data_IF_297522127757
#
_entry.id   IF_297522127757
#
_cell.length_a   1.000
_cell.length_b   1.000
_cell.length_c   1.000
_cell.angle_alpha   90.00
_cell.angle_beta   90.00
_cell.angle_gamma   90.00
#
_symmetry.space_group_name_H-M   'P 1'
#
loop_
_entity.id
_entity.type
_entity.pdbx_description
1 polymer ?
#
# COMPACT_ATOMS: atom_id res chain seq x y z
N UNK A 1 -34.91 -9.35 -13.48
CA UNK A 1 -35.42 -9.85 -14.87
C UNK A 1 -35.66 -11.53 -15.19
N UNK A 2 -34.87 -11.85 -14.85
CA UNK A 2 -35.03 -13.61 -14.99
C UNK A 2 -36.76 -13.97 -14.26
N UNK A 3 -36.40 -13.64 -12.87
CA UNK A 3 -37.42 -13.83 -12.24
C UNK A 3 -39.08 -13.40 -12.40
N UNK A 4 -39.15 -12.12 -13.34
CA UNK A 4 -40.30 -12.05 -14.05
C UNK A 4 -40.80 -12.79 -15.14
N UNK A 5 -39.41 -13.03 -15.60
CA UNK A 5 -39.58 -13.68 -16.98
C UNK A 5 -40.24 -15.61 -16.76
N UNK A 6 -39.83 -15.95 -15.67
CA UNK A 6 -40.18 -17.21 -15.06
C UNK A 6 -42.00 -17.41 -14.44
N UNK A 7 -42.20 -16.23 -13.74
CA UNK A 7 -43.83 -15.59 -13.77
C UNK A 7 -44.56 -15.36 -14.89
N UNK A 8 -43.84 -15.62 -16.40
CA UNK A 8 -44.40 -15.63 -17.22
C UNK A 8 -44.61 -16.72 -17.76
N UNK A 9 -43.94 -17.76 -17.47
CA UNK A 9 -44.04 -19.17 -17.69
C UNK A 9 -43.16 -19.46 -19.01
N UNK A 10 -41.66 -18.30 -19.29
CA UNK A 10 -40.60 -18.74 -20.17
C UNK A 10 -40.13 -19.52 -19.63
N UNK A 11 -39.36 -20.63 -19.90
CA UNK A 11 -38.54 -21.86 -19.92
C UNK A 11 -37.12 -21.09 -19.18
N UNK A 12 -36.98 -21.90 -18.21
CA UNK A 12 -34.97 -21.25 -17.69
C UNK A 12 -34.32 -21.61 -19.14
N UNK A 13 -34.37 -22.82 -19.71
CA UNK A 13 -33.21 -22.88 -20.61
C UNK A 13 -33.02 -21.37 -22.03
N UNK A 14 -34.63 -21.04 -22.14
CA UNK A 14 -34.60 -19.83 -23.14
C UNK A 14 -33.96 -18.62 -22.01
N UNK A 15 -34.02 -18.44 -20.85
CA UNK A 15 -33.62 -17.27 -20.24
C UNK A 15 -32.31 -17.35 -20.27
N UNK A 16 -31.70 -18.63 -20.16
CA UNK A 16 -30.13 -18.93 -20.31
C UNK A 16 -29.67 -18.52 -20.92
N UNK A 17 -30.57 -19.16 -22.87
CA UNK A 17 -29.34 -19.00 -23.67
C UNK A 17 -29.53 -17.47 -24.20
N UNK A 18 -30.69 -16.71 -24.14
CA UNK A 18 -30.57 -15.44 -24.22
C UNK A 18 -29.78 -14.35 -23.23
N UNK A 19 -29.94 -15.12 -22.45
CA UNK A 19 -28.24 -13.97 -21.40
C UNK A 19 -26.63 -14.54 -22.07
N UNK A 20 -26.68 -15.64 -22.38
CA UNK A 20 -25.79 -15.79 -23.34
C UNK A 20 -25.49 -15.23 -24.58
N UNK A 21 -26.46 -14.93 -25.09
CA UNK A 21 -26.03 -14.24 -26.75
C UNK A 21 -26.29 -13.13 -25.89
N UNK A 22 -26.67 -12.60 -25.04
CA UNK A 22 -26.49 -11.29 -24.39
C UNK A 22 -25.17 -10.92 -24.32
N UNK A 23 -24.60 -11.88 -23.72
CA UNK A 23 -23.55 -11.49 -22.91
C UNK A 23 -22.50 -11.09 -24.39
N UNK A 24 -22.08 -12.16 -24.98
CA UNK A 24 -21.64 -12.24 -26.37
C UNK A 24 -21.56 -11.02 -27.37
N UNK A 25 -22.99 -10.63 -26.90
CA UNK A 25 -22.97 -8.83 -27.59
C UNK A 25 -22.79 -8.05 -27.15
N UNK A 26 -22.60 -8.40 -26.04
CA UNK A 26 -21.92 -7.20 -24.99
C UNK A 26 -20.92 -7.06 -25.38
N UNK A 27 -19.94 -8.56 -25.16
CA UNK A 27 -18.22 -8.50 -25.46
C UNK A 27 -18.04 -7.80 -26.93
N UNK A 28 -18.79 -8.38 -27.98
CA UNK A 28 -18.60 -7.18 -28.80
C UNK A 28 -18.74 -5.94 -29.01
N UNK A 29 -20.49 -5.62 -28.44
CA UNK A 29 -19.80 -4.10 -28.30
C UNK A 29 -18.83 -3.25 -27.50
N UNK A 30 -18.51 -3.81 -26.11
CA UNK A 30 -17.26 -3.11 -25.55
C UNK A 30 -16.41 -3.31 -25.79
N UNK A 31 -15.80 -4.30 -27.13
CA UNK A 31 -14.48 -4.03 -27.84
C UNK A 31 -14.85 -2.59 -28.61
N UNK A 32 -15.70 -2.91 -29.45
CA UNK A 32 -15.71 -1.41 -30.01
C UNK A 32 -15.58 -0.43 -29.65
N UNK A 33 -16.31 0.09 -28.39
CA UNK A 33 -16.77 1.37 -27.52
C UNK A 33 -15.31 1.62 -26.97
N UNK A 34 -14.56 0.52 -26.87
CA UNK A 34 -13.40 0.59 -25.57
C UNK A 34 -12.50 1.48 -26.35
N UNK A 35 -11.58 2.37 -25.95
CA UNK A 35 -10.84 3.91 -26.02
C UNK A 35 -9.00 2.74 -26.03
N UNK A 36 -8.41 2.81 -26.61
CA UNK A 36 -6.86 2.07 -26.16
C UNK A 36 -6.57 3.84 -25.37
N UNK A 37 -5.66 3.60 -24.18
CA UNK A 37 -5.03 4.13 -23.61
C UNK A 37 -3.19 3.91 -23.48
N UNK A 38 -2.57 4.77 -23.96
CA UNK A 38 -1.44 4.49 -23.36
C UNK A 38 -0.84 4.92 -21.67
N UNK A 39 0.00 3.85 -20.95
CA UNK A 39 0.65 4.08 -20.01
C UNK A 39 1.52 5.65 -19.84
N UNK A 40 1.72 6.15 -20.73
CA UNK A 40 2.16 7.77 -20.32
C UNK A 40 1.30 8.85 -20.80
N UNK A 41 -0.28 8.11 -20.97
CA UNK A 41 -1.02 9.39 -20.55
C UNK A 41 -1.28 8.96 -19.18
N UNK A 42 -0.95 10.23 -18.57
CA UNK A 42 -1.60 10.59 -16.93
C UNK A 42 -2.43 11.08 -17.11
N UNK A 43 -2.86 12.21 -17.66
CA UNK A 43 -4.17 12.58 -17.78
C UNK A 43 -5.71 11.87 -17.83
N UNK A 44 -5.13 10.95 -18.97
CA UNK A 44 -6.14 10.13 -19.39
C UNK A 44 -6.31 8.85 -17.76
N UNK A 45 -5.33 8.63 -17.03
CA UNK A 45 -5.11 7.66 -15.90
C UNK A 45 -5.83 8.71 -14.72
N UNK A 46 -5.67 9.39 -14.76
CA UNK A 46 -5.97 10.28 -14.21
C UNK A 46 -7.57 10.40 -13.79
N UNK A 47 -7.81 10.54 -14.92
CA UNK A 47 -9.76 10.63 -15.04
C UNK A 47 -10.24 9.29 -14.61
N UNK A 48 -9.56 8.30 -15.34
CA UNK A 48 -10.07 6.82 -14.21
C UNK A 48 -10.20 6.47 -13.39
N UNK A 49 -9.04 7.13 -12.60
CA UNK A 49 -8.46 6.84 -11.06
C UNK A 49 -9.83 7.70 -10.48
N UNK A 50 -9.88 8.97 -10.62
CA UNK A 50 -10.85 9.53 -10.35
C UNK A 50 -12.49 9.10 -10.27
N UNK A 51 -12.74 8.77 -11.45
CA UNK A 51 -13.76 7.58 -11.77
C UNK A 51 -14.50 6.79 -10.79
N UNK A 52 -13.62 6.28 -10.85
CA UNK A 52 -13.30 5.24 -9.49
C UNK A 52 -13.35 5.44 -8.60
N UNK A 53 -12.86 6.74 -8.03
CA UNK A 53 -13.24 6.58 -6.45
C UNK A 53 -14.47 7.63 -6.22
N UNK A 54 -14.91 8.35 -7.12
CA UNK A 54 -16.22 9.11 -7.11
C UNK A 54 -17.38 8.47 -6.51
N UNK A 55 -17.31 6.91 -6.91
CA UNK A 55 -18.39 6.50 -5.70
C UNK A 55 -18.24 5.58 -4.61
N UNK A 56 -17.11 6.15 -4.02
CA UNK A 56 -16.79 5.80 -2.78
C UNK A 56 -16.52 6.95 -1.90
N UNK A 57 -16.33 6.41 -0.35
CA UNK A 57 -16.52 7.37 1.01
C UNK A 57 -15.16 8.54 0.64
N UNK A 58 -14.17 8.63 0.00
CA UNK A 58 -13.32 9.33 -0.84
C UNK A 58 -13.62 10.75 -2.06
N UNK A 59 -14.73 10.48 -1.98
CA UNK A 59 -15.40 10.89 -3.76
C UNK A 59 -14.93 12.58 -3.13
N UNK A 60 -15.29 13.43 -2.17
CA UNK A 60 -14.83 14.41 -2.28
C UNK A 60 -13.41 14.87 -2.72
N UNK A 61 -12.45 14.13 -1.93
CA UNK A 61 -11.05 14.16 -2.06
C UNK A 61 -10.53 14.00 -3.50
N UNK A 62 -11.39 13.05 -4.19
CA UNK A 62 -11.32 11.96 -5.86
C UNK A 62 -9.90 12.75 -6.35
N UNK A 63 -9.89 14.62 -6.66
CA UNK A 63 -9.59 15.34 -7.03
C UNK A 63 -7.62 15.01 -6.65
N UNK A 64 -6.93 15.21 -5.76
CA UNK A 64 -5.86 14.84 -5.17
C UNK A 64 -5.38 13.69 -4.86
N UNK A 65 -6.28 12.48 -4.44
CA UNK A 65 -5.43 11.29 -3.88
C UNK A 65 -5.73 10.47 -5.80
N UNK A 66 -6.59 11.06 -6.93
CA UNK A 66 -6.29 10.27 -7.64
C UNK A 66 -4.90 10.67 -8.73
N UNK A 67 -4.60 12.18 -8.49
CA UNK A 67 -2.98 12.28 -8.81
C UNK A 67 -2.18 11.32 -8.41
N UNK A 68 -2.17 11.38 -6.97
CA UNK A 68 -1.29 10.90 -6.19
C UNK A 68 -0.76 9.21 -6.56
N UNK A 69 -2.28 8.26 -6.71
CA UNK A 69 -2.52 7.28 -7.00
C UNK A 69 -1.96 6.68 -8.24
N UNK A 70 -2.11 7.52 -9.33
CA UNK A 70 -1.36 7.48 -10.64
C UNK A 70 0.20 7.50 -10.63
N UNK A 71 0.19 8.60 -9.54
CA UNK A 71 1.67 8.71 -9.91
C UNK A 71 2.97 7.49 -9.05
N UNK A 72 1.94 7.65 -7.87
CA UNK A 72 2.18 5.77 -7.19
C UNK A 72 2.59 4.43 -8.19
N UNK A 73 1.09 4.48 -8.86
CA UNK A 73 1.49 3.13 -9.69
C UNK A 73 2.46 3.79 -11.01
N UNK A 74 2.71 4.63 -11.81
CA UNK A 74 3.78 4.81 -12.24
C UNK A 74 5.16 4.11 -11.75
N UNK A 75 5.15 4.46 -10.48
CA UNK A 75 6.70 4.01 -10.11
C UNK A 75 6.85 3.14 -9.90
N UNK A 76 5.82 2.02 -9.27
CA UNK A 76 5.95 0.52 -9.41
C UNK A 76 5.96 0.17 -10.75
N UNK A 77 5.16 0.61 -11.55
CA UNK A 77 4.98 0.03 -13.39
C UNK A 77 6.56 -0.22 -13.64
N UNK A 78 6.40 -1.79 -14.32
CA UNK A 78 7.36 -2.23 -14.41
C UNK A 78 7.23 -2.95 -16.17
N UNK A 79 7.92 -1.93 -16.88
CA UNK A 79 7.80 -2.71 -18.78
C UNK A 79 8.53 -3.63 -18.88
N UNK A 80 7.85 -4.44 -19.34
CA UNK A 80 7.93 -6.04 -19.75
C UNK A 80 7.67 -6.71 -21.64
N UNK A 81 8.56 -5.98 -21.99
CA UNK A 81 8.31 -6.34 -23.78
C UNK A 81 7.39 -4.46 -24.33
N UNK A 82 6.35 -5.34 -24.52
CA UNK A 82 5.35 -4.30 -24.97
C UNK A 82 4.50 -4.15 -23.81
N UNK A 83 4.47 -4.99 -23.09
CA UNK A 83 3.29 -4.40 -21.56
C UNK A 83 4.18 -4.28 -20.12
N UNK A 84 3.15 -3.46 -19.74
CA UNK A 84 3.26 -3.10 -18.31
C UNK A 84 2.84 -4.25 -17.52
N UNK A 85 3.66 -4.29 -16.42
CA UNK A 85 3.44 -4.73 -15.07
C UNK A 85 2.81 -4.09 -14.18
N UNK A 86 2.55 -3.89 -13.09
CA UNK A 86 2.21 -3.91 -11.85
C UNK A 86 1.80 -4.61 -10.49
N UNK A 87 2.95 -4.91 -9.63
CA UNK A 87 2.50 -5.32 -8.52
C UNK A 87 2.59 -4.64 -7.27
N UNK A 88 1.11 -4.44 -6.93
CA UNK A 88 0.38 -3.77 -5.88
C UNK A 88 1.05 -4.00 -4.40
N UNK A 89 2.09 -5.21 -4.50
CA UNK A 89 2.33 -5.39 -2.70
C UNK A 89 3.95 -4.87 -2.88
N UNK A 90 4.43 -4.30 -4.01
CA UNK A 90 5.52 -2.86 -3.70
C UNK A 90 5.26 -1.75 -3.29
N UNK A 91 3.86 -1.52 -3.26
CA UNK A 91 3.28 -0.42 -2.46
C UNK A 91 2.69 -0.43 -1.23
N UNK A 92 3.49 -0.05 -0.53
CA UNK A 92 2.86 -0.13 1.06
C UNK A 92 2.09 1.30 1.31
N UNK A 93 1.11 1.07 1.80
CA UNK A 93 -0.05 2.21 2.42
C UNK A 93 0.05 2.25 3.96
N UNK A 94 0.51 3.28 4.41
CA UNK A 94 0.37 3.58 5.60
C UNK A 94 -0.48 4.72 6.20
N UNK A 95 -1.45 4.00 7.91
CA UNK A 95 -2.27 5.20 8.09
C UNK A 95 -1.71 6.07 9.19
N UNK A 96 -1.92 7.23 9.10
CA UNK A 96 -1.39 7.92 10.54
C UNK A 96 -2.84 8.57 10.79
N UNK A 97 -3.34 8.85 12.23
CA UNK A 97 -4.38 9.77 12.89
C UNK A 97 -3.62 10.97 12.94
N UNK A 98 -4.41 12.06 13.31
CA UNK A 98 -4.42 13.64 13.71
C UNK A 98 -3.47 14.51 12.22
N UNK A 99 -4.17 14.05 10.92
CA UNK A 99 -4.30 14.51 9.84
C UNK A 99 -5.31 14.98 8.74
N UNK A 100 -5.82 15.87 7.99
CA UNK A 100 -6.04 15.89 6.69
C UNK A 100 -5.75 15.09 5.39
N UNK A 101 -6.61 14.37 4.63
CA UNK A 101 -6.71 13.47 3.56
C UNK A 101 -5.51 14.52 2.75
N UNK A 102 -6.08 15.64 2.65
CA UNK A 102 -4.71 16.21 1.89
C UNK A 102 -3.58 16.42 2.20
N UNK A 103 -2.91 15.92 3.58
CA UNK A 103 -2.13 15.17 4.25
C UNK A 103 -1.18 14.14 3.52
N UNK A 104 -1.89 13.57 2.52
CA UNK A 104 -1.52 12.54 2.46
C UNK A 104 -0.16 12.61 1.04
N UNK A 105 0.90 12.06 1.14
CA UNK A 105 1.84 12.49 0.43
C UNK A 105 2.32 10.55 0.01
N UNK A 106 2.92 11.28 -1.11
CA UNK A 106 3.79 9.89 -1.73
C UNK A 106 5.28 9.61 -1.22
N UNK A 107 5.59 8.91 -0.58
CA UNK A 107 7.52 8.85 0.10
C UNK A 107 7.91 8.13 -1.19
N UNK A 108 9.23 8.49 -1.68
CA UNK A 108 9.84 7.60 -2.62
C UNK A 108 11.14 6.99 -1.15
N UNK A 109 10.85 6.16 -1.08
CA UNK A 109 11.57 4.86 0.18
C UNK A 109 10.54 3.96 0.50
N UNK A 110 10.86 3.56 1.85
CA UNK A 110 10.55 2.99 3.01
C UNK A 110 10.31 3.12 3.70
N UNK A 111 8.94 3.24 4.04
CA UNK A 111 7.69 3.39 5.40
C UNK A 111 8.09 2.31 6.18
N UNK A 112 8.67 2.65 7.45
CA UNK A 112 8.93 1.92 8.81
C UNK A 112 7.52 1.95 9.45
N UNK A 113 6.89 1.50 10.39
CA UNK A 113 6.20 1.46 11.25
C UNK A 113 7.02 1.08 12.39
N UNK A 114 7.70 1.80 12.96
CA UNK A 114 8.87 1.82 14.18
C UNK A 114 9.25 3.28 14.46
N UNK A 115 8.96 3.17 15.68
CA UNK A 115 9.32 4.53 16.58
C UNK A 115 11.03 3.91 17.44
N UNK A 116 11.48 5.12 17.57
CA UNK A 116 12.93 4.83 18.30
C UNK A 116 12.49 4.71 19.59
N UNK A 117 13.39 3.78 19.97
CA UNK A 117 12.98 2.85 21.10
C UNK A 117 14.37 3.47 21.85
N UNK A 118 15.03 4.52 22.12
CA UNK A 118 15.76 5.65 22.73
C UNK A 118 15.67 7.09 22.02
N UNK A 119 15.65 7.63 23.54
CA UNK A 119 16.01 9.19 23.37
C UNK A 119 16.98 9.90 22.87
N UNK A 120 18.07 8.96 22.69
CA UNK A 120 19.64 9.86 22.73
C UNK A 120 19.51 9.41 21.29
N UNK A 121 18.67 8.78 20.18
CA UNK A 121 18.76 8.08 18.95
C UNK A 121 18.03 9.69 18.30
N UNK A 122 18.86 10.22 17.39
CA UNK A 122 18.30 10.64 16.37
C UNK A 122 17.15 10.83 15.92
N UNK A 123 16.30 12.21 15.62
CA UNK A 123 15.08 11.30 14.95
C UNK A 123 15.00 12.12 13.18
N UNK A 124 16.35 12.30 13.23
CA UNK A 124 16.56 12.41 11.44
C UNK A 124 18.00 12.76 11.18
N UNK A 125 18.32 12.31 10.17
CA UNK A 125 19.37 11.65 10.11
C UNK A 125 19.90 12.13 8.39
N UNK A 126 20.31 13.38 7.99
CA UNK A 126 21.00 13.65 6.86
C UNK A 126 22.06 12.78 6.15
N UNK A 127 21.89 12.43 4.69
CA UNK A 127 22.83 11.94 3.84
C UNK A 127 23.13 10.67 4.65
N UNK A 128 22.53 10.00 5.26
CA UNK A 128 22.72 8.71 5.96
C UNK A 128 23.41 7.85 5.28
N UNK A 129 24.51 6.87 6.19
CA UNK A 129 24.90 5.78 5.48
C UNK A 129 24.63 4.56 6.43
N UNK A 130 23.24 3.91 5.74
CA UNK A 130 22.96 2.99 6.15
C UNK A 130 23.28 1.29 5.93
N UNK A 131 23.57 0.40 7.49
CA UNK A 131 23.83 -0.78 6.64
C UNK A 131 22.99 -1.65 7.42
N UNK A 132 22.54 -2.49 6.49
CA UNK A 132 21.50 -3.37 6.20
C UNK A 132 22.20 -5.39 7.11
N UNK A 133 21.62 -5.40 8.29
CA UNK A 133 22.11 -6.62 9.32
C UNK A 133 20.87 -7.13 8.94
N UNK A 134 21.07 -8.54 8.72
CA UNK A 134 20.20 -9.84 8.28
C UNK A 134 20.53 -10.78 9.42
N UNK A 135 20.57 -10.06 10.87
CA UNK A 135 20.79 -10.54 11.99
C UNK A 135 19.62 -9.82 13.49
N UNK A 136 19.39 -10.23 14.31
CA UNK A 136 19.37 -9.70 15.20
C UNK A 136 20.44 -9.09 16.29
N UNK A 137 19.91 -7.74 16.26
CA UNK A 137 20.50 -6.84 17.69
C UNK A 137 20.36 -7.33 18.49
N UNK A 138 20.65 -8.00 19.33
CA UNK A 138 20.03 -8.36 20.65
C UNK A 138 21.16 -8.87 21.63
N UNK A 139 20.69 -8.82 23.05
CA UNK A 139 21.49 -8.91 24.25
C UNK A 139 21.10 -10.97 24.35
N UNK A 140 22.03 -11.78 24.16
CA UNK A 140 21.51 -13.19 23.93
C UNK A 140 21.37 -13.54 25.55
N UNK A 141 19.96 -13.21 26.12
CA UNK A 141 19.98 -13.56 27.37
C UNK A 141 20.69 -15.09 28.13
N UNK A 142 21.59 -15.10 28.56
CA UNK A 142 22.06 -16.52 29.50
C UNK A 142 20.21 -17.59 30.56
N UNK A 143 20.64 -18.22 30.07
CA UNK A 143 20.12 -19.06 30.59
C UNK A 143 19.68 -19.40 32.22
N UNK A 144 20.68 -19.02 32.68
CA UNK A 144 20.60 -18.81 34.10
C UNK A 144 20.26 -16.93 33.92
N UNK A 145 19.23 -16.87 34.89
CA UNK A 145 19.00 -15.35 35.62
C UNK A 145 19.59 -15.34 37.00
N UNK A 146 20.60 -14.44 36.22
CA UNK A 146 21.58 -14.07 37.23
C UNK A 146 21.27 -12.60 37.62
N UNK A 147 20.53 -12.18 39.24
CA UNK A 147 20.57 -11.07 39.44
C UNK A 147 21.31 -10.20 39.94
N UNK A 148 21.86 -9.39 39.86
CA UNK A 148 23.32 -8.20 40.01
C UNK A 148 22.37 -7.11 40.96
N UNK A 149 22.93 -7.24 42.34
CA UNK A 149 22.53 -6.48 43.45
C UNK A 149 23.38 -5.42 43.39
N UNK A 150 23.04 -3.92 43.31
CA UNK A 150 24.40 -3.06 42.93
C UNK A 150 23.45 -2.13 44.76
N UNK A 151 24.45 -2.19 45.69
CA UNK A 151 24.09 -1.68 46.72
C UNK A 151 24.85 -0.12 47.01
N UNK A 152 25.74 0.20 46.21
CA UNK A 152 26.71 1.31 45.92
C UNK A 152 25.76 2.24 44.85
N UNK A 153 26.17 3.30 44.50
CA UNK A 153 25.45 4.19 43.49
C UNK A 153 26.66 4.70 42.97
N UNK A 154 27.99 4.71 43.27
CA UNK A 154 28.84 4.63 42.24
C UNK A 154 29.23 3.34 41.37
N UNK A 155 29.00 2.31 41.69
CA UNK A 155 29.18 1.00 40.91
C UNK A 155 28.31 1.08 40.15
N UNK A 156 27.18 1.86 40.28
CA UNK A 156 25.90 1.87 39.29
C UNK A 156 26.32 2.25 38.05
N UNK A 157 27.42 3.78 38.04
CA UNK A 157 27.37 4.57 37.32
C UNK A 157 28.82 3.96 36.07
N UNK A 158 29.31 3.15 36.71
CA UNK A 158 30.69 2.36 36.21
C UNK A 158 30.14 1.15 35.58
N UNK A 159 28.76 0.84 36.02
CA UNK A 159 27.64 -0.60 34.95
C UNK A 159 27.64 0.46 33.95
N UNK A 160 27.00 1.08 34.12
CA UNK A 160 26.06 2.27 33.04
C UNK A 160 26.78 2.60 31.93
N UNK A 161 28.11 2.91 32.36
CA UNK A 161 29.70 3.11 31.31
C UNK A 161 29.92 1.96 30.59
N UNK A 162 30.03 0.52 31.40
CA UNK A 162 30.59 -0.45 30.49
C UNK A 162 29.11 -0.88 29.98
N UNK A 163 27.57 -0.98 30.03
CA UNK A 163 26.90 -1.25 29.24
C UNK A 163 26.37 -0.09 27.75
N UNK A 164 26.97 0.87 27.62
CA UNK A 164 27.18 2.46 26.72
C UNK A 164 28.75 1.40 25.75
N UNK A 165 29.19 0.66 26.35
CA UNK A 165 30.39 0.57 25.50
C UNK A 165 29.94 -0.67 24.36
N UNK A 166 29.03 -1.52 25.19
CA UNK A 166 29.18 -2.68 24.45
C UNK A 166 28.16 -2.70 23.35
#
# INVERSE_FOLDING_TARGET
KAEKLLEKDVHSTVIIDGYQAASEKALELLAKLAKTIKPDDRESLIKIAKTSMQSKLVSEDSAPLSKLVVDAILKIAEKDGDKYSVDLDNLKVEKKAGGSIDDTSLINGIVLDKEIVHSGMPTKVEKAKIALVNAALEVEKTEMSAEIRISDPTQMQQFLEEENKM
#
